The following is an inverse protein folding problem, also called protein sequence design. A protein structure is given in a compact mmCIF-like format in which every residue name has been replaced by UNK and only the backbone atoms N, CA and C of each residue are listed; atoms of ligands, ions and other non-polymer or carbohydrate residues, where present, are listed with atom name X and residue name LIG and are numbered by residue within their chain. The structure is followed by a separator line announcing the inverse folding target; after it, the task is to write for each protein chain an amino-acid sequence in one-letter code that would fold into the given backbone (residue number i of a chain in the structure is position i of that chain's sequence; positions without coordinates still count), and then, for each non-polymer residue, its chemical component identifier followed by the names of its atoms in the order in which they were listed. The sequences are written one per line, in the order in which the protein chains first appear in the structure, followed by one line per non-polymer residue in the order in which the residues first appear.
data_IF_230483920860
#
_entry.id   IF_230483920860
#
_cell.length_a   1.000
_cell.length_b   1.000
_cell.length_c   1.000
_cell.angle_alpha   90.00
_cell.angle_beta   90.00
_cell.angle_gamma   90.00
#
_symmetry.space_group_name_H-M   'P 1'
#
loop_
_entity.id
_entity.type
_entity.pdbx_description
1 polymer ?
#
# COMPACT_ATOMS: atom_id res chain seq x y z
N UNK A 1 2.38 -3.86 -11.70
CA UNK A 1 3.16 -2.84 -10.82
C UNK A 1 4.10 -3.78 -9.76
N UNK A 2 5.32 -3.17 -9.86
CA UNK A 2 6.63 -3.54 -8.98
C UNK A 2 7.16 -2.99 -7.94
N UNK A 3 7.50 -3.63 -7.01
CA UNK A 3 8.05 -2.88 -5.87
C UNK A 3 9.12 -2.18 -6.20
N UNK A 4 9.66 -0.81 -5.94
CA UNK A 4 10.39 -0.38 -6.39
C UNK A 4 11.11 0.80 -4.65
N UNK A 5 12.62 0.39 -4.64
CA UNK A 5 13.29 1.56 -3.72
C UNK A 5 14.18 2.21 -4.30
N UNK A 6 13.77 3.97 -3.96
CA UNK A 6 15.06 4.59 -3.85
C UNK A 6 15.94 4.93 -2.72
N UNK A 7 17.12 4.85 -3.33
CA UNK A 7 18.14 4.39 -2.52
C UNK A 7 18.95 3.49 -2.34
N UNK A 8 18.27 3.20 -2.71
CA UNK A 8 19.34 0.98 -2.95
C UNK A 8 20.52 1.13 -3.52
N UNK A 9 21.65 0.84 -2.83
CA UNK A 9 23.23 0.67 -3.40
C UNK A 9 22.71 -0.34 -4.45
N UNK A 10 22.02 -1.23 -4.57
CA UNK A 10 22.11 -2.06 -5.75
C UNK A 10 20.52 -2.33 -6.43
N UNK A 11 20.40 -1.87 -7.54
CA UNK A 11 19.34 -1.48 -7.74
C UNK A 11 18.41 -3.20 -7.92
N UNK A 12 17.08 -3.11 -7.71
CA UNK A 12 16.02 -4.48 -7.44
C UNK A 12 16.37 -5.50 -6.25
N UNK A 13 17.14 -4.98 -5.43
CA UNK A 13 17.36 -5.57 -4.26
C UNK A 13 16.35 -5.43 -3.48
N UNK A 14 15.49 -4.79 -3.52
CA UNK A 14 14.11 -4.52 -2.65
C UNK A 14 13.53 -5.60 -3.03
N UNK A 15 13.32 -6.49 -4.38
CA UNK A 15 12.19 -7.54 -4.20
C UNK A 15 12.31 -8.14 -3.71
N UNK A 16 13.82 -8.74 -2.99
CA UNK A 16 14.13 -9.99 -2.21
C UNK A 16 13.89 -10.10 -0.87
N UNK A 17 13.46 -9.40 -0.34
CA UNK A 17 13.47 -9.26 0.95
C UNK A 17 11.83 -9.41 1.55
N UNK A 18 11.70 -9.74 0.34
CA UNK A 18 9.54 -10.17 0.40
C UNK A 18 9.54 -11.37 0.43
N UNK A 19 10.27 -12.61 1.72
CA UNK A 19 10.32 -14.01 1.87
C UNK A 19 8.69 -14.36 2.57
N UNK A 20 8.77 -15.92 2.36
CA UNK A 20 8.10 -16.67 3.47
C UNK A 20 8.20 -16.40 4.79
N UNK A 21 7.15 -16.27 5.71
CA UNK A 21 7.50 -16.18 7.03
C UNK A 21 8.99 -17.22 8.04
N UNK A 22 8.85 -18.41 7.25
CA UNK A 22 9.88 -19.18 7.72
C UNK A 22 11.23 -19.16 7.47
N UNK A 23 11.57 -17.99 6.53
CA UNK A 23 12.98 -17.67 5.74
C UNK A 23 12.97 -15.81 6.47
N UNK A 24 12.47 -15.60 7.29
CA UNK A 24 12.59 -14.49 7.65
C UNK A 24 14.19 -14.28 8.02
N UNK A 25 14.51 -15.14 8.84
CA UNK A 25 15.84 -15.54 9.46
C UNK A 25 17.25 -15.56 8.64
N UNK A 26 16.86 -15.95 7.61
CA UNK A 26 17.72 -16.51 6.53
C UNK A 26 19.03 -15.07 6.50
N UNK A 27 20.22 -15.63 6.16
CA UNK A 27 21.16 -14.62 5.94
C UNK A 27 21.54 -14.73 5.35
N UNK A 28 21.16 -15.88 4.03
CA UNK A 28 21.73 -16.08 2.63
C UNK A 28 20.86 -15.67 1.52
N UNK A 29 20.69 -14.08 1.68
CA UNK A 29 20.00 -13.63 0.61
C UNK A 29 20.64 -12.34 0.09
N UNK A 30 19.78 -11.65 -0.65
CA UNK A 30 19.55 -10.44 -1.38
C UNK A 30 19.23 -9.43 -0.20
N UNK A 31 20.01 -8.43 0.42
CA UNK A 31 18.89 -7.38 1.47
C UNK A 31 19.05 -5.98 0.83
N UNK A 32 17.92 -5.23 1.18
CA UNK A 32 18.24 -3.62 0.76
C UNK A 32 19.02 -3.30 1.67
N UNK A 33 20.38 -2.36 1.17
CA UNK A 33 21.21 -1.73 1.65
C UNK A 33 21.12 -0.38 0.74
N UNK A 34 21.12 0.62 1.51
CA UNK A 34 21.03 2.35 1.41
C UNK A 34 22.64 2.55 0.91
N UNK A 35 22.71 4.15 0.04
CA UNK A 35 23.90 4.28 -0.35
C UNK A 35 24.62 4.86 1.36
N UNK A 36 25.94 4.53 0.79
CA UNK A 36 26.32 4.15 1.99
C UNK A 36 26.74 5.67 2.74
N UNK A 37 26.92 7.39 2.09
CA UNK A 37 26.88 8.45 2.21
C UNK A 37 25.48 8.95 2.41
N UNK A 38 24.51 8.10 2.76
CA UNK A 38 23.12 8.72 2.69
C UNK A 38 22.43 7.57 3.33
N UNK A 39 21.75 7.18 4.80
CA UNK A 39 21.08 6.24 5.25
C UNK A 39 19.58 6.09 4.82
N UNK A 40 19.10 7.44 4.27
CA UNK A 40 17.49 7.15 4.04
C UNK A 40 17.18 5.87 2.69
N UNK A 41 16.20 5.94 2.85
CA UNK A 41 15.75 4.67 1.65
C UNK A 41 13.91 4.94 1.97
N UNK A 42 13.70 4.81 0.44
CA UNK A 42 12.00 4.68 0.09
C UNK A 42 11.96 4.02 -0.71
N UNK A 43 10.94 2.71 0.59
CA UNK A 43 10.40 1.62 -0.60
C UNK A 43 8.82 1.79 -0.60
N UNK A 44 8.58 2.14 -2.17
CA UNK A 44 7.19 1.60 -2.99
C UNK A 44 6.74 0.37 -2.38
N UNK A 45 5.49 -0.39 -2.19
CA UNK A 45 4.86 -1.68 -2.30
C UNK A 45 3.55 -1.35 -2.93
N UNK A 46 3.11 -1.99 -4.13
CA UNK A 46 2.25 -1.95 -4.70
C UNK A 46 1.40 -3.46 -4.77
N UNK A 47 0.06 -3.73 -4.56
CA UNK A 47 -0.55 -4.35 -3.50
C UNK A 47 -1.49 -4.98 -5.01
N UNK A 48 -1.72 -6.35 -5.18
CA UNK A 48 -2.38 -6.78 -6.27
C UNK A 48 -3.90 -6.24 -5.88
N UNK A 49 -4.39 -6.48 -5.10
CA UNK A 49 -5.98 -5.97 -4.13
C UNK A 49 -6.00 -4.92 -3.32
N UNK A 50 -6.49 -5.28 -2.48
CA UNK A 50 -7.07 -4.31 -1.16
C UNK A 50 -6.46 -4.98 -0.04
N UNK A 51 -5.97 -4.54 0.98
CA UNK A 51 -4.99 -4.84 2.12
C UNK A 51 -6.06 -3.80 2.44
N UNK A 52 -6.54 -4.84 4.26
CA UNK A 52 -6.55 -4.12 5.39
C UNK A 52 -5.29 -4.27 6.43
N UNK A 53 -4.32 -3.65 6.44
CA UNK A 53 -3.07 -3.68 7.63
C UNK A 53 -3.52 -3.99 8.55
N UNK A 54 -2.79 -4.99 9.47
CA UNK A 54 -3.14 -4.95 11.04
C UNK A 54 -1.43 -4.57 11.55
N UNK A 55 -0.53 -5.12 11.10
CA UNK A 55 0.37 -5.15 11.89
C UNK A 55 1.67 -5.59 10.78
N UNK A 56 2.73 -4.96 11.09
CA UNK A 56 4.33 -5.05 9.70
C UNK A 56 5.25 -5.35 10.69
N UNK A 57 6.24 -6.11 10.43
CA UNK A 57 6.99 -6.51 10.85
C UNK A 57 8.53 -6.06 10.08
N UNK A 58 9.97 -5.77 10.62
CA UNK A 58 11.13 -5.00 9.77
C UNK A 58 11.78 -5.60 10.21
N UNK A 59 12.66 -6.37 9.51
CA UNK A 59 14.13 -7.41 10.07
C UNK A 59 15.38 -6.23 9.20
N UNK A 60 16.10 -5.74 9.91
CA UNK A 60 17.48 -4.91 9.96
C UNK A 60 18.35 -5.57 10.00
N UNK A 61 19.57 -4.85 9.79
CA UNK A 61 21.23 -5.48 9.18
C UNK A 61 21.86 -5.36 10.88
N UNK A 62 22.87 -5.60 11.19
CA UNK A 62 23.46 -5.99 12.43
C UNK A 62 24.62 -4.20 12.43
N UNK A 63 24.54 -4.67 13.51
CA UNK A 63 25.99 -3.36 14.24
C UNK A 63 25.57 -1.42 13.95
N UNK A 64 24.40 -1.26 14.03
CA UNK A 64 23.50 -0.26 14.14
C UNK A 64 23.08 -0.05 12.57
N UNK A 65 22.97 -0.52 11.49
CA UNK A 65 22.64 -0.61 10.13
C UNK A 65 21.23 -0.94 9.72
N UNK A 66 20.73 -1.59 11.30
CA UNK A 66 18.74 -1.05 11.14
C UNK A 66 18.39 0.14 11.23
N UNK A 67 17.38 -0.40 10.69
CA UNK A 67 16.06 1.15 10.74
C UNK A 67 15.87 2.03 12.29
N UNK A 68 15.79 3.06 12.44
CA UNK A 68 15.63 3.80 13.53
C UNK A 68 14.04 3.94 13.64
N UNK A 69 13.84 4.64 12.66
CA UNK A 69 12.35 5.48 12.22
C UNK A 69 11.59 4.67 10.95
N UNK A 70 10.71 4.34 11.15
CA UNK A 70 9.80 4.25 9.87
C UNK A 70 8.29 5.00 9.60
N UNK A 71 8.42 5.88 8.93
CA UNK A 71 7.20 6.54 8.25
C UNK A 71 6.41 5.59 7.12
N UNK A 72 5.04 5.44 7.14
CA UNK A 72 4.06 5.29 6.28
C UNK A 72 3.12 5.86 5.60
N UNK A 73 3.19 5.91 4.27
CA UNK A 73 2.10 6.44 3.54
C UNK A 73 1.33 5.48 2.94
N UNK A 74 0.20 5.75 2.21
CA UNK A 74 -0.61 4.29 1.94
C UNK A 74 -1.32 5.22 0.17
N UNK A 75 -1.94 4.72 -0.58
CA UNK A 75 -2.21 4.83 -1.55
C UNK A 75 -1.58 6.40 -2.37
N UNK A 76 -0.41 6.24 -2.56
CA UNK A 76 0.41 7.09 -2.77
C UNK A 76 1.53 6.48 -4.24
N UNK A 77 1.42 7.39 -5.36
CA UNK A 77 2.54 6.89 -6.32
C UNK A 77 3.51 8.01 -6.76
N UNK A 78 3.28 9.37 -5.81
CA UNK A 78 4.20 10.31 -6.64
C UNK A 78 4.81 10.81 -5.38
N UNK A 79 5.44 10.13 -4.51
CA UNK A 79 6.46 10.06 -3.22
C UNK A 79 8.13 10.78 -3.57
N UNK A 80 8.64 11.05 -3.36
CA UNK A 80 10.71 10.99 -3.58
C UNK A 80 10.55 11.43 -1.72
N UNK A 81 11.92 11.63 -2.11
CA UNK A 81 12.85 11.93 -0.58
C UNK A 81 12.14 13.65 0.00
N UNK A 82 12.30 14.85 -1.30
CA UNK A 82 11.74 15.85 -1.27
C UNK A 82 9.92 15.94 -0.68
N UNK A 83 9.35 15.30 -1.11
CA UNK A 83 7.93 15.16 -0.92
C UNK A 83 7.49 14.31 0.68
N UNK A 84 7.77 13.29 1.01
CA UNK A 84 8.34 12.75 2.37
C UNK A 84 8.87 13.37 3.56
N UNK A 85 9.76 14.26 3.29
CA UNK A 85 10.13 15.51 4.55
C UNK A 85 9.16 16.19 5.43
N UNK A 86 8.21 16.50 4.05
CA UNK A 86 7.68 17.41 4.53
C UNK A 86 6.03 16.88 4.52
N UNK A 87 5.81 15.69 4.30
CA UNK A 87 4.32 15.05 4.29
C UNK A 87 3.96 14.55 6.24
N UNK A 88 2.73 14.51 6.35
CA UNK A 88 2.44 13.80 7.39
C UNK A 88 2.12 12.46 7.20
N UNK A 89 2.94 11.37 7.78
CA UNK A 89 2.19 10.20 7.72
C UNK A 89 1.42 10.02 8.02
N UNK A 90 0.78 8.62 7.22
CA UNK A 90 -0.62 7.94 8.11
C UNK A 90 -0.09 7.44 9.58
N UNK A 91 1.06 7.34 9.47
CA UNK A 91 1.15 6.52 11.09
C UNK A 91 3.04 6.72 10.81
N UNK A 92 3.57 6.63 11.96
CA UNK A 92 4.93 6.30 11.94
C UNK A 92 5.62 6.26 13.42
N UNK A 93 6.53 5.02 13.78
CA UNK A 93 6.96 4.19 14.66
C UNK A 93 8.82 4.57 14.62
N UNK A 94 8.74 4.77 16.14
CA UNK A 94 10.11 4.27 16.57
C UNK A 94 10.82 3.06 16.60
N UNK A 95 12.05 2.33 15.72
CA UNK A 95 12.31 1.34 15.13
C UNK A 95 12.90 0.20 16.24
N UNK A 96 13.11 -0.61 16.74
CA UNK A 96 13.85 -1.12 17.57
C UNK A 96 14.94 -1.93 16.64
N UNK A 97 15.78 -2.33 17.04
CA UNK A 97 16.90 -3.45 16.39
C UNK A 97 16.24 -4.61 16.49
N UNK A 98 15.88 -5.10 15.21
CA UNK A 98 14.59 -6.87 15.75
C UNK A 98 15.49 -7.58 14.65
N UNK A 99 16.97 -8.06 15.17
CA UNK A 99 17.40 -9.01 14.22
C UNK A 99 16.87 -10.55 14.45
N UNK A 100 16.11 -10.76 15.34
CA UNK A 100 15.41 -11.67 15.41
C UNK A 100 14.11 -12.36 14.74
N UNK A 101 13.93 -10.96 14.35
CA UNK A 101 11.83 -10.81 13.70
C UNK A 101 11.32 -10.75 14.55
N UNK A 102 11.15 -10.72 16.00
CA UNK A 102 9.83 -10.77 17.08
C UNK A 102 8.90 -10.09 17.17
N UNK A 103 9.29 -8.44 17.10
CA UNK A 103 8.83 -7.48 17.16
C UNK A 103 7.52 -7.62 15.56
N UNK A 104 6.69 -7.22 16.28
CA UNK A 104 5.75 -6.97 15.34
C UNK A 104 4.88 -5.12 15.63
N UNK A 105 5.15 -4.63 14.61
CA UNK A 105 4.21 -3.03 14.49
C UNK A 105 3.03 -3.35 14.48
N UNK A 106 2.61 -2.67 15.51
CA UNK A 106 0.72 -2.74 15.19
C UNK A 106 0.49 -1.20 14.44
N UNK A 107 -0.49 -1.26 13.34
CA UNK A 107 -1.38 -0.47 12.57
C UNK A 107 -2.33 0.06 13.44
N UNK A 108 -2.88 1.58 13.23
CA UNK A 108 -3.95 2.01 13.68
C UNK A 108 -5.05 1.65 12.23
N UNK A 109 -5.64 0.40 12.53
CA UNK A 109 -5.95 -0.26 11.45
C UNK A 109 -7.54 0.35 10.81
N UNK A 110 -7.90 0.98 11.45
CA UNK A 110 -9.21 2.48 10.96
C UNK A 110 -8.56 3.06 9.95
N UNK A 111 -7.04 3.15 9.87
CA UNK A 111 -6.45 4.34 8.65
C UNK A 111 -5.82 3.58 7.87
N UNK A 112 -5.73 2.29 7.95
CA UNK A 112 -4.95 1.20 7.05
C UNK A 112 -5.80 0.26 6.52
N UNK A 113 -7.16 0.65 6.38
CA UNK A 113 -7.98 0.02 5.25
C UNK A 113 -8.16 0.36 3.86
N UNK A 114 -8.58 -0.31 2.96
CA UNK A 114 -8.25 -0.45 1.36
C UNK A 114 -6.67 0.05 0.97
N UNK A 115 -5.74 -0.46 1.64
CA UNK A 115 -4.70 0.11 1.02
C UNK A 115 -4.48 -0.57 -0.12
N UNK A 116 -3.80 -0.02 -1.24
CA UNK A 116 -3.83 -0.62 -2.88
C UNK A 116 -2.22 -0.71 -2.49
N UNK A 117 -1.57 0.45 -2.30
CA UNK A 117 0.25 0.75 -1.82
C UNK A 117 0.35 0.98 -0.60
N UNK A 118 1.77 0.98 -0.50
CA UNK A 118 1.94 1.25 0.52
C UNK A 118 3.89 1.98 0.57
N UNK A 119 3.84 3.13 0.98
CA UNK A 119 4.92 3.27 0.80
C UNK A 119 5.75 3.39 2.21
N UNK A 120 7.18 2.98 2.07
CA UNK A 120 7.52 3.04 4.00
C UNK A 120 9.30 3.81 3.89
N UNK A 121 8.82 4.68 4.48
CA UNK A 121 10.53 6.10 4.46
C UNK A 121 10.91 5.51 5.57
N UNK A 122 12.27 4.96 5.25
CA UNK A 122 13.01 5.54 6.89
C UNK A 122 14.24 6.39 6.48
N UNK A 123 13.97 7.37 7.49
CA UNK A 123 14.95 8.25 7.61
C UNK A 123 16.39 8.26 8.04
N UNK A 124 17.02 7.49 9.19
CA UNK A 124 17.86 7.00 9.95
C UNK A 124 17.99 5.36 10.15
N UNK A 125 18.96 5.07 10.36
CA UNK A 125 19.51 3.99 11.37
C UNK A 125 20.11 4.16 12.53
N UNK A 126 20.61 3.33 12.90
CA UNK A 126 21.31 3.35 14.90
C UNK A 126 22.71 3.63 14.46
N UNK A 127 23.08 4.49 13.69
CA UNK A 127 24.22 5.42 13.63
C UNK A 127 25.07 4.45 12.33
N UNK A 128 25.00 3.65 11.90
CA UNK A 128 25.90 2.95 10.60
C UNK A 128 26.02 4.13 9.72
N UNK A 129 26.62 3.65 8.56
CA UNK A 129 26.83 4.49 7.23
C UNK A 129 25.53 4.14 6.45
N UNK A 130 25.34 2.92 6.34
CA UNK A 130 23.95 2.75 5.61
C UNK A 130 23.30 1.87 6.21
N UNK A 131 21.56 2.16 5.80
CA UNK A 131 20.64 1.42 6.55
C UNK A 131 20.43 0.18 5.79
N UNK A 132 20.31 -1.15 6.31
CA UNK A 132 20.05 -2.75 5.97
C UNK A 132 18.74 -2.91 6.13
N UNK A 133 17.93 -3.66 5.65
CA UNK A 133 16.45 -4.00 5.44
C UNK A 133 16.75 -5.42 4.84
N UNK A 134 16.91 -6.84 5.81
CA UNK A 134 16.93 -8.00 5.45
C UNK A 134 15.34 -8.46 5.43
N UNK A 135 14.19 -8.27 5.88
CA UNK A 135 13.05 -9.16 5.59
C UNK A 135 12.07 -7.71 5.97
N UNK A 136 10.99 -7.44 5.44
CA UNK A 136 9.72 -6.98 5.74
C UNK A 136 8.24 -7.68 5.68
N UNK A 137 7.51 -7.78 6.33
CA UNK A 137 6.25 -9.07 5.88
C UNK A 137 4.89 -7.40 6.74
N UNK A 138 4.02 -7.68 5.66
CA UNK A 138 2.82 -7.13 5.94
C UNK A 138 2.13 -8.30 7.00
N UNK A 139 0.85 -8.23 8.02
CA UNK A 139 -0.36 -8.81 8.55
C UNK A 139 -1.42 -8.16 8.50
N UNK A 140 -2.11 -8.72 7.65
CA UNK A 140 -3.78 -8.14 7.58
C UNK A 140 -4.67 -9.17 6.73
N UNK A 141 -5.59 -8.35 6.17
CA UNK A 141 -6.33 -8.95 5.37
C UNK A 141 -6.63 -8.77 3.80
N UNK A 142 -6.52 -9.75 2.86
CA UNK A 142 -6.44 -9.28 1.67
C UNK A 142 -7.69 -9.60 0.85
N UNK A 143 -8.13 -8.70 -0.14
CA UNK A 143 -9.28 -8.87 -0.81
C UNK A 143 -8.93 -8.36 -2.02
N UNK A 144 -9.02 -9.87 -2.87
CA UNK A 144 -8.92 -9.65 -4.32
C UNK A 144 -9.36 -8.36 -5.08
N UNK A 145 -9.21 -7.05 -5.92
CA UNK A 145 -10.07 -6.59 -6.62
C UNK A 145 -10.87 -7.77 -7.43
N UNK A 146 -11.91 -7.95 -7.25
CA UNK A 146 -13.21 -8.48 -8.19
C UNK A 146 -12.98 -6.84 -9.32
N UNK A 147 -12.54 -6.90 -10.49
CA UNK A 147 -13.05 -6.41 -11.27
C UNK A 147 -14.16 -7.16 -11.75
N UNK A 148 -15.27 -6.46 -11.11
CA UNK A 148 -16.80 -6.30 -11.38
C UNK A 148 -16.88 -5.76 -12.55
N UNK A 149 -16.77 -6.35 -13.98
CA UNK A 149 -17.42 -5.63 -15.35
C UNK A 149 -18.69 -5.35 -14.69
N UNK A 150 -18.95 -4.32 -14.53
CA UNK A 150 -20.00 -3.14 -14.32
C UNK A 150 -21.13 -3.52 -15.54
N UNK A 151 -21.58 -4.74 -15.77
CA UNK A 151 -22.87 -4.68 -16.75
C UNK A 151 -23.64 -4.31 -16.18
N UNK A 152 -23.81 -2.42 -16.15
CA UNK A 152 -24.81 -1.82 -16.68
C UNK A 152 -25.81 -2.21 -17.08
N UNK A 153 -26.69 -3.29 -16.94
CA UNK A 153 -27.76 -3.56 -17.23
C UNK A 153 -28.59 -2.65 -17.19
N UNK A 154 -28.46 -1.13 -17.74
CA UNK A 154 -29.67 0.13 -18.57
C UNK A 154 -31.01 -1.23 -18.89
N UNK A 155 -31.76 -1.70 -17.64
CA UNK A 155 -33.16 -1.68 -17.82
C UNK A 155 -34.11 -0.22 -18.15
N UNK A 156 -34.17 0.00 -19.50
CA UNK A 156 -34.62 1.22 -20.02
C UNK A 156 -36.26 0.41 -19.88
N UNK A 157 -36.66 0.89 -18.72
CA UNK A 157 -38.24 0.18 -18.25
C UNK A 157 -38.96 1.32 -19.29
N UNK A 158 -39.63 0.87 -20.05
CA UNK A 158 -40.33 1.43 -21.03
C UNK A 158 -41.26 1.91 -20.62
N UNK A 159 -41.12 3.49 -20.40
CA UNK A 159 -42.45 4.29 -19.65
C UNK A 159 -43.89 4.09 -20.62
N UNK A 160 -44.75 3.80 -20.29
CA UNK A 160 -45.85 3.61 -21.05
C UNK A 160 -46.38 5.05 -21.01
N UNK A 161 -46.37 5.50 -22.27
CA UNK A 161 -46.77 6.96 -22.06
C UNK A 161 -47.89 6.68 -22.19
N UNK A 162 -48.55 7.26 -21.23
CA UNK A 162 -50.04 7.27 -21.63
C UNK A 162 -50.48 8.28 -22.45
N UNK A 163 -50.65 7.76 -23.51
CA UNK A 163 -51.34 8.91 -24.62
C UNK A 163 -52.74 8.07 -24.75
N UNK A 164 -53.48 9.04 -23.60
CA UNK A 164 -54.69 9.30 -23.57
C UNK A 164 -55.22 9.87 -24.85
N UNK A 165 -55.99 9.63 -25.94
CA UNK A 165 -56.30 9.69 -27.05
C UNK A 165 -57.59 10.52 -26.99
N UNK A 166 -57.86 11.41 -26.70
CA UNK A 166 -59.05 12.11 -26.87
C UNK A 166 -59.83 11.90 -27.42
N UNK A 167 -60.86 11.08 -27.00
CA UNK A 167 -62.03 10.69 -27.78
C UNK A 167 -63.31 11.49 -28.04
N UNK A 168 -62.94 11.99 -29.09
CA UNK A 168 -64.18 13.30 -29.69
C UNK A 168 -65.31 12.63 -29.63
N UNK A 169 -66.02 12.44 -28.71
CA UNK A 169 -67.52 12.26 -28.98
C UNK A 169 -67.94 14.01 -29.73
N UNK A 170 -67.93 13.01 -30.74
CA UNK A 170 -69.05 13.85 -31.88
C UNK A 170 -70.71 14.49 -31.38
N UNK A 171 -70.22 15.84 -31.53
CA UNK A 171 -71.69 16.08 -31.20
C UNK A 171 -72.59 15.84 -31.67
N UNK A 172 -73.66 15.25 -31.78
CA UNK A 172 -74.70 14.44 -32.63
C UNK A 172 -75.97 15.90 -32.23
N UNK A 173 -75.85 16.42 -33.49
CA UNK A 173 -77.47 17.45 -33.89
C UNK A 173 -78.27 16.82 -34.00
N UNK A 174 -79.11 16.46 -33.31
CA UNK A 174 -80.43 16.15 -33.28
C UNK A 174 -81.53 17.36 -33.41
N UNK A 175 -82.34 17.52 -34.28
CA UNK A 175 -83.12 18.30 -34.60
C UNK A 175 -84.43 17.77 -33.03
#
# INVERSE_FOLDING_TARGET
MQVRCLNEETEGSCRHIFRPWDQRLSTSGPVIRSDPDDPELLLHVPFTGSVKLQALTVIGGPDGSSPAKLKVFINRDDLDFSTVADLAPVQEWDLLENLNGTMEYPTQVAKFNGVHSIDLYFPSNFGADATEIRFIAFKGEFSERKRQAVEAVYEARPVPSDHQVPTEHGARMGM
#
